data_IF_808146252465
#
_entry.id   IF_808146252465
#
_cell.length_a   1.000
_cell.length_b   1.000
_cell.length_c   1.000
_cell.angle_alpha   90.00
_cell.angle_beta   90.00
_cell.angle_gamma   90.00
#
_symmetry.space_group_name_H-M   'P 1'
#
loop_
_entity.id
_entity.type
_entity.pdbx_description
1 polymer ?
#
# COMPACT_ATOMS: atom_id res chain seq x y z
N UNK A 1 18.26 -7.94 -14.33
CA UNK A 1 17.11 -8.67 -13.88
C UNK A 1 17.04 -9.10 -12.45
N UNK A 2 16.03 -8.51 -11.39
CA UNK A 2 15.89 -9.11 -10.37
C UNK A 2 15.16 -10.25 -10.42
N UNK A 3 16.10 -11.19 -9.39
CA UNK A 3 15.52 -12.69 -9.16
C UNK A 3 14.04 -13.01 -8.35
N UNK A 4 13.52 -12.00 -7.71
CA UNK A 4 13.01 -11.69 -6.77
C UNK A 4 11.67 -10.22 -6.40
N UNK A 5 10.64 -10.32 -6.61
CA UNK A 5 9.80 -9.38 -6.28
C UNK A 5 8.89 -9.13 -5.23
N UNK A 6 8.56 -8.27 -4.33
CA UNK A 6 7.70 -8.09 -3.36
C UNK A 6 6.61 -7.10 -3.94
N UNK A 7 5.48 -8.31 -3.88
CA UNK A 7 3.79 -7.25 -3.98
C UNK A 7 3.29 -7.05 -2.78
N UNK A 8 2.98 -6.00 -2.89
CA UNK A 8 1.77 -5.33 -1.73
C UNK A 8 0.70 -5.12 -2.13
N UNK A 9 0.23 -5.95 -1.51
CA UNK A 9 -1.26 -6.12 -2.52
C UNK A 9 -2.60 -5.36 -1.96
N UNK A 10 -3.47 -4.47 -2.82
CA UNK A 10 -4.56 -3.70 -1.52
C UNK A 10 -4.52 -3.14 -0.08
N UNK A 11 -3.51 -2.51 -0.05
CA UNK A 11 -2.96 -1.57 1.32
C UNK A 11 -3.52 -0.85 1.04
N UNK A 12 -4.13 0.11 0.34
CA UNK A 12 -4.47 1.48 0.23
C UNK A 12 -5.86 2.08 -0.31
N UNK A 13 -6.31 1.97 1.31
CA UNK A 13 -8.02 1.51 1.65
C UNK A 13 -8.07 2.88 1.97
N UNK A 14 -9.16 3.17 1.69
CA UNK A 14 -9.68 4.65 2.57
C UNK A 14 -10.45 4.58 3.84
N UNK A 15 -11.05 3.51 4.02
CA UNK A 15 -11.25 2.70 5.18
C UNK A 15 -12.94 3.24 5.87
N UNK A 16 -13.83 3.59 4.34
CA UNK A 16 -15.22 4.74 4.42
C UNK A 16 -16.28 3.72 3.83
N UNK A 17 -16.37 2.55 4.87
CA UNK A 17 -16.90 1.34 3.79
C UNK A 17 -17.52 0.62 5.05
N UNK A 18 -18.84 0.42 4.95
CA UNK A 18 -19.83 -0.20 6.45
C UNK A 18 -18.96 -1.24 7.24
N UNK A 19 -17.94 -1.74 6.63
CA UNK A 19 -16.98 -3.15 7.82
C UNK A 19 -15.85 -2.72 7.85
N UNK A 20 -15.70 -1.48 6.90
CA UNK A 20 -14.00 -1.17 7.20
C UNK A 20 -13.57 -1.28 8.72
N UNK A 21 -14.20 -1.17 10.19
CA UNK A 21 -13.49 -1.15 11.23
C UNK A 21 -12.52 -2.65 11.10
N UNK A 22 -13.39 -3.52 10.64
CA UNK A 22 -12.89 -4.57 11.43
C UNK A 22 -11.69 -5.21 10.20
N UNK A 23 -11.72 -4.68 9.39
CA UNK A 23 -10.70 -4.77 8.12
C UNK A 23 -9.33 -3.72 8.82
N UNK A 24 -9.57 -2.65 9.29
CA UNK A 24 -8.58 -1.82 10.09
C UNK A 24 -8.18 -2.56 11.12
N UNK A 25 -8.95 -3.02 12.09
CA UNK A 25 -8.41 -3.72 13.32
C UNK A 25 -7.29 -4.57 13.09
N UNK A 26 -7.91 -5.76 11.98
CA UNK A 26 -6.87 -6.49 11.46
C UNK A 26 -5.42 -6.02 10.75
N UNK A 27 -5.36 -5.38 9.80
CA UNK A 27 -4.01 -4.20 9.31
C UNK A 27 -3.54 -3.61 10.03
N UNK A 28 -3.94 -3.14 11.33
CA UNK A 28 -3.10 -2.54 12.15
C UNK A 28 -2.42 -3.64 12.89
N UNK A 29 -2.67 -4.60 12.74
CA UNK A 29 -1.80 -5.78 13.50
C UNK A 29 -0.71 -6.00 12.47
N UNK A 30 -0.60 -5.91 11.07
CA UNK A 30 0.08 -6.37 10.28
C UNK A 30 1.23 -5.19 9.79
N UNK A 31 0.35 -3.92 9.63
CA UNK A 31 1.13 -2.47 8.53
C UNK A 31 2.26 -2.05 9.69
N UNK A 32 2.99 -2.59 10.44
CA UNK A 32 4.09 -2.94 11.06
C UNK A 32 5.01 -3.28 10.52
N UNK A 33 4.73 -5.13 10.28
CA UNK A 33 5.52 -5.86 9.65
C UNK A 33 5.73 -5.47 7.94
N UNK A 34 4.70 -4.95 7.27
CA UNK A 34 4.46 -5.34 6.47
C UNK A 34 5.68 -3.85 5.62
N UNK A 35 5.56 -2.31 6.64
CA UNK A 35 6.16 -1.48 6.33
C UNK A 35 7.96 -1.72 6.67
N UNK A 36 8.06 -2.68 7.24
CA UNK A 36 9.72 -3.02 7.63
C UNK A 36 9.88 -3.65 6.20
N UNK A 37 9.22 -4.74 5.49
CA UNK A 37 9.42 -5.05 4.30
C UNK A 37 9.48 -4.25 3.24
N UNK A 38 8.85 -3.58 3.11
CA UNK A 38 8.90 -2.34 2.00
C UNK A 38 10.06 -2.09 2.16
N UNK A 39 10.76 -0.98 3.56
CA UNK A 39 11.63 -0.60 3.71
C UNK A 39 12.85 -1.96 3.16
N UNK A 40 13.15 -2.65 3.81
CA UNK A 40 13.94 -3.57 3.39
C UNK A 40 14.30 -3.71 2.13
N UNK A 41 13.18 -4.21 1.23
CA UNK A 41 13.10 -4.44 -0.10
C UNK A 41 13.87 -3.08 -1.08
N UNK A 42 13.10 -1.76 -0.39
CA UNK A 42 13.69 -0.34 -0.71
C UNK A 42 15.29 -0.02 -1.02
N UNK A 43 15.66 -0.84 0.07
CA UNK A 43 17.34 -0.85 0.32
C UNK A 43 18.21 -1.32 -0.64
N UNK A 44 17.30 -3.06 -1.28
CA UNK A 44 17.71 -3.71 -2.20
C UNK A 44 17.96 -4.01 -3.42
N UNK A 45 18.90 -3.61 -4.58
CA UNK A 45 19.03 -3.33 -5.68
C UNK A 45 18.52 -4.82 -6.54
N UNK A 46 18.56 -5.72 -5.86
CA UNK A 46 17.90 -7.18 -6.39
C UNK A 46 16.59 -8.06 -6.23
N UNK A 47 15.81 -6.85 -6.02
CA UNK A 47 14.52 -6.72 -5.29
C UNK A 47 13.47 -5.65 -6.18
N UNK A 48 12.55 -6.38 -6.95
CA UNK A 48 11.65 -5.52 -7.62
C UNK A 48 10.09 -5.20 -6.19
N UNK A 49 10.07 -3.98 -6.32
CA UNK A 49 9.16 -3.41 -5.27
C UNK A 49 8.06 -2.87 -6.04
N UNK A 50 6.80 -3.84 -6.04
CA UNK A 50 5.30 -3.70 -6.94
C UNK A 50 4.28 -3.55 -5.85
N UNK A 51 3.65 -2.23 -5.76
CA UNK A 51 1.89 -1.80 -5.75
C UNK A 51 1.25 -2.53 -6.65
N UNK A 52 0.37 -3.11 -5.92
CA UNK A 52 -0.90 -3.36 -6.68
C UNK A 52 -2.40 -3.04 -5.93
N UNK A 53 -3.06 -2.47 -6.36
CA UNK A 53 -4.61 -1.93 -5.76
C UNK A 53 -5.38 -2.01 -6.82
N UNK A 54 -6.46 -2.16 -6.93
CA UNK A 54 -7.61 -1.81 -7.45
C UNK A 54 -8.15 -0.27 -7.25
N UNK A 55 -8.55 0.42 -8.83
CA UNK A 55 -9.00 1.58 -8.82
C UNK A 55 -10.22 1.89 -7.80
N UNK A 56 -11.28 0.84 -7.08
CA UNK A 56 -12.17 1.05 -6.95
C UNK A 56 -13.13 1.24 -7.78
N UNK A 57 -12.98 0.92 -9.21
CA UNK A 57 -13.58 1.03 -10.47
C UNK A 57 -13.28 2.35 -11.11
N UNK A 58 -12.77 3.25 -10.83
CA UNK A 58 -11.79 4.39 -11.40
C UNK A 58 -10.78 4.11 -12.04
N UNK A 59 -11.23 3.38 -13.65
CA UNK A 59 -10.63 3.23 -14.67
C UNK A 59 -9.57 4.38 -15.09
N UNK A 60 -9.85 6.12 -14.49
CA UNK A 60 -9.17 6.76 -14.79
C UNK A 60 -8.30 7.27 -13.91
N UNK A 61 -7.94 6.92 -12.57
CA UNK A 61 -7.04 7.22 -11.33
C UNK A 61 -5.94 7.13 -11.63
N UNK A 62 -4.92 7.93 -11.90
CA UNK A 62 -3.48 7.29 -11.63
C UNK A 62 -3.13 7.04 -10.05
N UNK A 63 -1.90 6.27 -9.95
CA UNK A 63 -1.78 5.43 -8.64
C UNK A 63 -1.58 6.71 -7.75
N UNK A 64 -1.09 7.39 -8.02
CA UNK A 64 -1.21 8.89 -7.01
C UNK A 64 -2.48 8.76 -6.42
N UNK A 65 -3.47 9.18 -7.23
CA UNK A 65 -4.93 9.27 -7.02
C UNK A 65 -5.57 8.23 -5.86
N UNK A 66 -4.92 6.73 -6.25
CA UNK A 66 -5.33 5.61 -5.30
C UNK A 66 -5.10 5.71 -3.63
N UNK A 67 -3.33 6.56 -3.50
CA UNK A 67 -2.71 6.41 -2.22
C UNK A 67 -3.44 8.04 -1.81
N UNK A 68 -3.37 9.07 -2.31
CA UNK A 68 -3.99 10.04 -1.93
C UNK A 68 -5.27 10.00 -1.31
N UNK A 69 -6.44 9.33 -2.13
CA UNK A 69 -7.36 9.04 -1.40
C UNK A 69 -7.40 8.22 -0.13
N UNK A 70 -5.88 7.27 0.06
CA UNK A 70 -6.38 6.32 1.08
C UNK A 70 -5.83 7.00 1.89
N UNK A 71 -4.71 8.19 2.15
CA UNK A 71 -4.45 8.83 2.78
C UNK A 71 -5.03 10.61 3.51
N UNK A 72 -6.39 10.61 2.51
CA UNK A 72 -7.41 11.22 3.24
C UNK A 72 -8.47 10.56 3.64
N UNK A 73 -8.54 8.96 3.88
CA UNK A 73 -9.76 8.12 4.13
C UNK A 73 -9.58 8.02 5.84
N UNK A 74 -10.10 7.54 6.31
CA UNK A 74 -10.38 7.36 7.80
C UNK A 74 -9.22 6.43 8.88
N UNK A 75 -8.59 6.34 8.19
CA UNK A 75 -6.92 5.51 9.11
C UNK A 75 -6.02 5.61 8.24
N UNK A 76 -5.56 7.51 8.09
CA UNK A 76 -4.26 7.75 7.76
C UNK A 76 -2.80 6.91 8.03
N UNK A 77 -3.19 6.25 9.07
CA UNK A 77 -2.06 5.91 10.47
C UNK A 77 -1.60 4.56 10.00
N UNK A 78 -2.39 3.82 9.05
CA UNK A 78 -2.32 2.40 8.74
C UNK A 78 -1.73 2.59 7.43
N UNK A 79 -2.26 3.91 6.52
CA UNK A 79 -1.53 3.85 5.31
C UNK A 79 -0.44 4.28 4.96
N UNK A 80 0.13 5.76 5.72
CA UNK A 80 1.14 6.67 6.02
C UNK A 80 2.74 5.36 5.70
N UNK A 81 2.87 4.53 6.96
CA UNK A 81 3.56 3.44 6.74
C UNK A 81 4.26 3.06 5.46
N UNK A 82 3.12 2.81 4.88
CA UNK A 82 2.87 1.53 3.48
C UNK A 82 3.35 2.87 2.11
N UNK A 83 3.82 3.85 2.13
CA UNK A 83 3.66 4.79 1.26
C UNK A 83 5.03 4.26 0.06
N UNK A 84 4.71 4.30 -1.27
CA UNK A 84 5.51 4.01 -1.82
C UNK A 84 7.00 5.46 -2.18
N UNK A 85 7.73 4.48 -2.35
CA UNK A 85 9.03 5.34 -2.30
C UNK A 85 9.08 6.12 -4.38
N UNK A 86 10.45 6.79 -4.30
CA UNK A 86 10.69 7.04 -5.54
C UNK A 86 10.77 6.01 -7.03
N UNK A 87 11.24 4.45 -6.36
CA UNK A 87 11.69 3.54 -7.37
C UNK A 87 10.52 2.22 -7.28
N UNK A 88 9.50 2.62 -6.28
CA UNK A 88 8.83 1.64 -6.37
C UNK A 88 7.71 1.40 -7.88
N UNK A 89 6.92 0.37 -8.24
CA UNK A 89 6.30 0.05 -9.17
C UNK A 89 5.08 0.13 -8.94
N UNK A 90 3.63 0.55 -9.42
CA UNK A 90 2.10 0.36 -9.63
C UNK A 90 1.73 -0.41 -10.47
#
# INVERSE_FOLDING_TARGET
>A
MSDTALLVIDMFNTYQHPDAEKLADNAAEIVGPVADLIARAGERDDVDLIYVNDNYGDFTAAPSDIVESALDGARPDLVRPLTPGPDSQF
#
